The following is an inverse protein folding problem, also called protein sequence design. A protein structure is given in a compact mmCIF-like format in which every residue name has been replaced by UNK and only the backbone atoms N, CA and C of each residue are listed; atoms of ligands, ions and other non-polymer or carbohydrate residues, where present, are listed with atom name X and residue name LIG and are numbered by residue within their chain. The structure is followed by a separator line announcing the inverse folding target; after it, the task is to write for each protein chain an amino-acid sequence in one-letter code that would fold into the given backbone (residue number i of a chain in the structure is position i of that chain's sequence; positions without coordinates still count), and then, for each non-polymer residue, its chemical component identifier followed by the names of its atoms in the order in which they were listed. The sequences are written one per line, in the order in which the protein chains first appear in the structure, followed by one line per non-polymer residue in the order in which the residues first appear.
data_IF_986826055823
#
_entry.id   IF_986826055823
#
_cell.length_a   1.000
_cell.length_b   1.000
_cell.length_c   1.000
_cell.angle_alpha   90.00
_cell.angle_beta   90.00
_cell.angle_gamma   90.00
#
_symmetry.space_group_name_H-M   'P 1'
#
loop_
_entity.id
_entity.type
_entity.pdbx_description
1 polymer ?
#
# COMPACT_ATOMS: atom_id res chain seq x y z
N UNK A 1 -7.86 0.38 -31.76
CA UNK A 1 -9.00 -0.18 -30.82
C UNK A 1 -8.13 -0.60 -29.43
N UNK A 2 -8.96 -0.12 -28.24
CA UNK A 2 -8.44 -0.32 -27.32
C UNK A 2 -7.90 -2.18 -27.02
N UNK A 3 -6.64 -2.41 -27.27
CA UNK A 3 -6.01 -3.51 -26.48
C UNK A 3 -5.71 -3.30 -24.94
N UNK A 4 -6.05 -4.33 -24.11
CA UNK A 4 -5.58 -4.54 -23.19
C UNK A 4 -4.12 -5.34 -22.93
N UNK A 5 -3.60 -4.46 -22.18
CA UNK A 5 -2.02 -4.98 -22.00
C UNK A 5 -1.66 -6.27 -20.80
N UNK A 6 -1.33 -6.97 -21.27
CA UNK A 6 -0.50 -8.06 -20.27
C UNK A 6 -0.19 -7.65 -19.05
N UNK A 7 -0.56 -7.89 -17.41
CA UNK A 7 0.06 -8.04 -16.74
C UNK A 7 0.51 -9.48 -15.91
N UNK A 8 1.51 -9.43 -15.35
CA UNK A 8 1.82 -10.43 -13.98
C UNK A 8 1.49 -10.26 -13.04
N UNK A 9 0.99 -11.14 -11.83
CA UNK A 9 1.00 -10.82 -10.48
C UNK A 9 0.90 -11.33 -9.43
N UNK A 10 1.72 -11.21 -8.55
CA UNK A 10 1.95 -11.55 -7.68
C UNK A 10 1.54 -11.88 -6.03
N UNK A 11 2.02 -11.84 -4.94
CA UNK A 11 1.07 -11.73 -3.84
C UNK A 11 -0.22 -10.61 -3.65
N UNK A 12 -1.20 -11.44 -3.34
CA UNK A 12 -2.16 -10.44 -2.52
C UNK A 12 -1.61 -9.29 -1.78
N UNK A 13 -2.47 -8.54 -1.58
CA UNK A 13 -2.65 -7.23 -0.97
C UNK A 13 -3.42 -6.69 -0.55
N UNK A 14 -3.94 -6.60 0.93
CA UNK A 14 -4.49 -5.93 2.02
C UNK A 14 -4.05 -4.84 2.59
N UNK A 15 -4.31 -3.46 2.32
CA UNK A 15 -4.07 -2.23 3.26
C UNK A 15 -5.74 -2.25 3.95
N UNK A 16 -5.47 -1.85 5.34
CA UNK A 16 -6.35 -1.59 6.06
C UNK A 16 -5.79 -0.44 7.14
N UNK A 17 -6.76 0.72 7.46
CA UNK A 17 -6.90 2.23 7.64
C UNK A 17 -7.80 1.78 8.85
N UNK A 18 -7.11 2.30 10.48
CA UNK A 18 -8.01 2.35 11.57
C UNK A 18 -7.62 3.77 12.37
N UNK A 19 -8.75 4.10 12.82
CA UNK A 19 -8.92 4.83 13.51
C UNK A 19 -9.08 4.27 15.08
N UNK A 20 -8.45 4.92 16.19
CA UNK A 20 -8.54 4.67 17.20
C UNK A 20 -9.61 5.08 18.27
N UNK A 21 -10.49 4.40 18.96
CA UNK A 21 -11.13 5.35 19.95
C UNK A 21 -10.95 5.31 21.50
N UNK A 22 -10.30 6.74 21.11
CA UNK A 22 -9.39 7.04 22.61
C UNK A 22 -10.24 6.91 23.63
N UNK A 23 -11.58 7.40 23.97
CA UNK A 23 -12.44 7.34 24.51
C UNK A 23 -12.70 6.01 25.34
N UNK A 24 -13.07 5.16 23.85
CA UNK A 24 -12.99 3.53 24.71
C UNK A 24 -11.78 2.97 25.22
N UNK A 25 -10.42 3.57 24.39
CA UNK A 25 -9.53 2.72 25.10
C UNK A 25 -8.81 3.33 26.36
N UNK A 26 -9.27 4.66 26.71
CA UNK A 26 -9.21 5.50 28.07
C UNK A 26 -10.04 4.72 29.12
N UNK A 27 -10.97 3.90 28.67
CA UNK A 27 -11.93 3.25 29.80
C UNK A 27 -10.80 1.68 29.83
N UNK A 28 -10.06 1.10 28.78
CA UNK A 28 -9.60 -0.04 29.69
C UNK A 28 -8.34 0.50 30.77
N UNK A 29 -8.28 -0.64 31.50
CA UNK A 29 -8.16 -0.99 33.09
C UNK A 29 -6.35 -1.35 32.50
N UNK A 30 -5.63 -1.37 33.45
CA UNK A 30 -4.10 -1.75 33.31
C UNK A 30 -3.78 -3.11 32.52
N UNK A 31 -4.21 -4.24 32.81
CA UNK A 31 -4.56 -5.40 32.52
C UNK A 31 -5.01 -5.52 31.28
N UNK A 32 -6.29 -4.89 30.82
CA UNK A 32 -6.45 -5.13 29.40
C UNK A 32 -5.87 -4.02 28.33
N UNK A 33 -5.26 -3.41 28.36
CA UNK A 33 -4.28 -2.42 28.13
C UNK A 33 -2.63 -3.34 27.52
N UNK A 34 -2.67 -4.29 28.81
CA UNK A 34 -1.50 -4.98 29.03
C UNK A 34 -1.36 -6.05 27.90
N UNK A 35 -2.78 -6.66 28.37
CA UNK A 35 -3.30 -7.47 27.30
C UNK A 35 -3.46 -7.56 26.09
N UNK A 36 -3.94 -6.64 25.73
CA UNK A 36 -4.18 -5.75 24.16
C UNK A 36 -3.05 -5.32 23.48
N UNK A 37 -1.74 -4.87 24.15
CA UNK A 37 -0.71 -4.80 23.57
C UNK A 37 0.02 -6.42 23.30
N UNK A 38 0.16 -7.09 24.74
CA UNK A 38 0.87 -8.29 24.48
C UNK A 38 0.34 -8.84 23.06
N UNK A 39 -0.71 -9.10 22.87
CA UNK A 39 -1.57 -9.84 21.62
C UNK A 39 -1.32 -9.16 20.34
N UNK A 40 -1.42 -7.99 20.21
CA UNK A 40 -0.65 -6.92 19.15
C UNK A 40 0.72 -7.37 18.88
N UNK A 41 1.33 -7.12 19.89
CA UNK A 41 2.99 -7.82 19.78
C UNK A 41 3.39 -8.94 19.30
N UNK A 42 2.29 -9.87 19.84
CA UNK A 42 2.51 -11.04 19.22
C UNK A 42 1.73 -11.33 18.05
N UNK A 43 0.88 -11.23 17.48
CA UNK A 43 0.69 -10.94 16.27
C UNK A 43 1.29 -10.24 15.33
N UNK A 44 2.10 -8.90 15.67
CA UNK A 44 3.38 -8.42 14.81
C UNK A 44 4.47 -9.01 14.81
N UNK A 45 4.75 -9.93 15.80
CA UNK A 45 5.99 -10.98 15.57
C UNK A 45 5.60 -12.34 14.81
N UNK A 46 4.52 -12.47 14.46
CA UNK A 46 3.79 -13.72 14.17
C UNK A 46 4.10 -13.14 12.11
N UNK A 47 3.59 -11.99 11.95
CA UNK A 47 3.59 -11.40 10.42
C UNK A 47 5.15 -11.43 10.32
N UNK A 48 6.12 -10.88 11.31
CA UNK A 48 7.69 -10.91 11.07
C UNK A 48 8.20 -11.95 10.56
N UNK A 49 7.92 -13.14 11.47
CA UNK A 49 8.19 -14.57 11.02
C UNK A 49 7.80 -14.63 9.81
N UNK A 50 6.84 -14.66 9.22
CA UNK A 50 6.07 -14.76 7.73
C UNK A 50 7.40 -14.13 7.01
N UNK A 51 7.34 -12.92 7.35
CA UNK A 51 7.88 -11.68 6.61
C UNK A 51 9.37 -12.09 6.34
N UNK A 52 10.09 -12.72 7.41
CA UNK A 52 11.54 -13.23 7.46
C UNK A 52 11.81 -13.98 6.54
N UNK A 53 10.79 -15.46 6.94
CA UNK A 53 10.52 -16.24 5.64
C UNK A 53 10.12 -16.53 3.96
N UNK A 54 10.16 -15.03 3.93
CA UNK A 54 9.47 -14.80 2.46
C UNK A 54 7.98 -15.48 1.86
N UNK A 55 7.58 -15.74 2.56
CA UNK A 55 6.25 -16.41 2.59
C UNK A 55 5.15 -15.24 2.79
N UNK A 56 5.31 -14.05 2.86
CA UNK A 56 4.97 -12.71 2.77
C UNK A 56 5.61 -11.53 3.27
N UNK A 57 4.69 -10.52 3.42
CA UNK A 57 5.51 -9.57 4.04
C UNK A 57 4.36 -8.23 4.53
N UNK A 58 4.31 -7.31 5.73
CA UNK A 58 3.75 -6.44 6.25
C UNK A 58 4.36 -5.11 6.16
N UNK A 59 3.73 -4.29 6.67
CA UNK A 59 4.11 -2.52 7.20
C UNK A 59 2.93 -2.35 8.14
N UNK A 60 3.42 -1.91 9.39
CA UNK A 60 2.19 -1.27 10.39
C UNK A 60 3.18 -0.16 10.69
N UNK A 61 2.24 1.11 10.75
CA UNK A 61 2.38 2.59 10.67
C UNK A 61 1.13 3.37 11.68
N UNK A 62 2.04 4.47 12.12
CA UNK A 62 0.98 5.16 12.79
C UNK A 62 1.27 6.82 11.91
N UNK A 63 -0.23 6.53 11.87
CA UNK A 63 -1.11 7.27 10.22
C UNK A 63 -1.23 8.75 11.11
N UNK A 64 -1.16 10.00 9.94
CA UNK A 64 -0.85 11.13 10.43
C UNK A 64 -2.57 11.56 9.87
N UNK A 65 -3.34 12.79 10.92
CA UNK A 65 -4.06 12.94 10.79
C UNK A 65 -6.07 12.14 10.82
N UNK A 66 -6.91 13.06 10.46
CA UNK A 66 -8.66 12.10 10.85
C UNK A 66 -8.83 10.94 9.74
N UNK A 67 -8.09 10.92 9.10
CA UNK A 67 -8.69 9.79 7.72
C UNK A 67 -8.42 8.34 8.82
N UNK A 68 -7.07 8.26 9.69
CA UNK A 68 -6.68 6.81 10.09
C UNK A 68 -5.74 7.37 11.24
N UNK A 69 -5.42 6.56 12.72
CA UNK A 69 -4.22 6.67 13.49
C UNK A 69 -3.50 5.61 13.35
N UNK A 70 -3.86 4.50 12.79
CA UNK A 70 -3.14 3.10 11.85
C UNK A 70 -3.16 2.73 10.85
N UNK A 71 -1.96 2.10 10.16
CA UNK A 71 -2.31 1.09 8.71
C UNK A 71 -1.44 -0.05 9.03
N UNK A 72 -2.33 -0.74 8.75
CA UNK A 72 -1.84 -2.20 8.48
C UNK A 72 -1.88 -2.66 6.97
N UNK A 73 -0.61 -2.97 6.61
CA UNK A 73 -0.56 -3.13 5.03
C UNK A 73 -0.19 -4.65 5.14
N UNK A 74 -0.69 -5.74 4.36
CA UNK A 74 -0.19 -7.35 4.55
C UNK A 74 -0.51 -7.48 3.05
N UNK A 75 0.91 -8.57 2.78
CA UNK A 75 1.10 -9.12 1.11
C UNK A 75 1.18 -11.16 1.91
N UNK A 76 0.26 -11.57 0.87
CA UNK A 76 -0.20 -12.97 1.29
C UNK A 76 0.26 -13.68 -0.14
N UNK A 77 0.55 -15.01 -0.05
CA UNK A 77 0.06 -16.09 -1.22
C UNK A 77 -1.38 -15.85 -1.72
N UNK A 78 -2.94 -15.70 -0.97
CA UNK A 78 -3.94 -15.90 -1.78
C UNK A 78 -4.90 -14.61 -0.52
N UNK A 79 -5.58 -14.65 -1.08
CA UNK A 79 -7.17 -14.00 -0.19
C UNK A 79 -7.68 -15.21 0.81
N UNK A 80 -8.05 -16.26 0.58
CA UNK A 80 -7.98 -16.82 1.91
C UNK A 80 -6.42 -16.45 3.09
N UNK A 81 -5.86 -16.64 2.66
CA UNK A 81 -4.63 -15.91 3.72
C UNK A 81 -4.26 -14.52 4.41
N UNK A 82 -5.15 -13.74 3.38
CA UNK A 82 -5.52 -12.40 3.78
C UNK A 82 -6.30 -12.32 4.81
N UNK A 83 -7.60 -12.90 4.36
CA UNK A 83 -8.85 -13.26 5.29
C UNK A 83 -8.59 -14.05 6.43
N UNK A 84 -7.44 -14.67 6.58
CA UNK A 84 -7.23 -15.30 8.15
C UNK A 84 -6.28 -14.61 8.35
N UNK A 85 -4.95 -13.37 8.63
CA UNK A 85 -4.97 -12.51 8.96
C UNK A 85 -5.88 -11.42 9.67
N UNK A 86 -6.62 -11.10 8.90
CA UNK A 86 -7.84 -10.03 9.00
C UNK A 86 -8.23 -10.47 10.11
N UNK A 87 -8.93 -11.74 10.22
CA UNK A 87 -9.99 -12.38 11.37
C UNK A 87 -9.47 -12.82 12.37
N UNK A 88 -7.79 -12.93 12.15
CA UNK A 88 -7.17 -13.07 13.32
C UNK A 88 -7.15 -11.70 14.10
N UNK A 89 -6.15 -10.76 13.24
CA UNK A 89 -6.32 -8.66 13.77
C UNK A 89 -7.84 -8.35 14.46
N UNK A 90 -8.97 -8.65 13.95
CA UNK A 90 -10.00 -8.57 14.44
C UNK A 90 -10.30 -9.20 15.42
N UNK A 91 -9.75 -10.46 15.88
CA UNK A 91 -9.65 -10.91 17.41
C UNK A 91 -9.43 -10.38 18.32
N UNK A 92 -8.38 -9.63 18.00
CA UNK A 92 -7.28 -9.02 19.68
C UNK A 92 -7.78 -8.25 20.01
N UNK A 93 -7.88 -7.95 21.54
CA UNK A 93 -8.17 -7.16 22.41
C UNK A 93 -8.39 -5.82 21.56
N UNK A 94 -6.94 -5.17 21.26
CA UNK A 94 -7.11 -3.59 21.00
C UNK A 94 -7.77 -3.63 19.87
N UNK A 95 -8.37 -4.81 18.79
CA UNK A 95 -9.48 -4.24 17.97
C UNK A 95 -11.01 -3.58 18.02
N UNK A 96 -11.00 -4.18 19.48
CA UNK A 96 -12.28 -3.80 20.04
C UNK A 96 -12.31 -2.34 20.04
N UNK A 97 -11.43 -1.52 19.96
CA UNK A 97 -11.27 0.45 20.22
C UNK A 97 -10.91 0.91 18.63
N UNK A 98 -10.46 0.13 18.06
CA UNK A 98 -10.24 0.06 16.44
C UNK A 98 -10.88 0.20 15.59
N UNK A 99 -12.16 1.41 14.89
CA UNK A 99 -12.61 1.46 13.82
C UNK A 99 -11.79 1.32 12.44
N UNK A 100 -12.26 0.67 11.47
CA UNK A 100 -11.61 0.38 10.29
C UNK A 100 -11.91 1.54 9.61
N UNK A 101 -11.60 2.73 8.93
CA UNK A 101 -11.85 3.55 8.18
C UNK A 101 -11.73 3.39 6.58
N UNK A 102 -11.04 2.81 6.11
CA UNK A 102 -10.60 2.40 4.78
C UNK A 102 -9.87 1.07 4.66
N UNK A 103 -10.03 0.57 3.80
CA UNK A 103 -9.32 -0.64 3.11
C UNK A 103 -8.90 -0.63 1.56
N UNK A 104 -8.41 -1.26 1.39
CA UNK A 104 -7.98 -1.69 0.13
C UNK A 104 -7.33 -3.24 -0.48
N UNK A 105 -8.26 -3.75 -1.03
CA UNK A 105 -7.61 -4.98 -1.49
C UNK A 105 -7.58 -5.36 -3.15
N UNK A 106 -6.19 -5.47 -3.26
CA UNK A 106 -5.29 -5.76 -4.63
C UNK A 106 -3.91 -6.71 -4.58
N UNK A 107 -3.68 -6.52 -5.90
CA UNK A 107 -2.55 -7.74 -6.10
C UNK A 107 -1.21 -7.22 -6.79
N UNK A 108 -0.08 -7.43 -6.56
CA UNK A 108 0.90 -6.56 -7.39
C UNK A 108 1.08 -6.79 -8.23
N UNK A 109 1.46 -5.84 -9.20
CA UNK A 109 1.41 -6.46 -10.73
C UNK A 109 2.72 -5.77 -11.18
N UNK A 110 2.85 -6.35 -12.01
CA UNK A 110 3.82 -5.61 -13.12
C UNK A 110 2.99 -5.86 -14.48
N UNK A 111 3.26 -4.58 -15.03
CA UNK A 111 2.50 -4.55 -17.10
C UNK A 111 3.61 -4.47 -18.02
N UNK A 112 3.07 -5.07 -18.92
CA UNK A 112 4.24 -5.05 -19.97
C UNK A 112 4.75 -3.58 -20.65
N UNK A 113 4.14 -2.61 -20.10
CA UNK A 113 4.23 -1.29 -20.44
C UNK A 113 6.06 -0.70 -19.79
N UNK A 114 6.01 -1.20 -18.37
CA UNK A 114 7.19 -0.65 -17.45
C UNK A 114 8.22 -1.81 -18.13
N UNK A 115 7.97 -2.91 -18.21
CA UNK A 115 8.78 -4.30 -18.73
C UNK A 115 9.00 -4.76 -19.65
N UNK A 116 10.19 -4.81 -20.57
CA UNK A 116 9.61 -5.75 -22.00
C UNK A 116 9.31 -7.17 -22.41
N UNK A 117 9.98 -7.70 -21.11
CA UNK A 117 9.83 -9.21 -20.05
C UNK A 117 9.61 -9.32 -19.11
N UNK A 118 8.78 -9.93 -18.88
CA UNK A 118 7.95 -10.52 -17.64
C UNK A 118 8.61 -11.71 -17.13
N UNK A 119 9.42 -12.03 -17.27
CA UNK A 119 9.98 -13.36 -17.04
C UNK A 119 11.15 -13.01 -16.17
N UNK A 120 11.47 -11.70 -15.42
CA UNK A 120 12.98 -11.79 -15.28
C UNK A 120 13.15 -11.72 -13.71
N UNK A 121 14.06 -11.98 -13.11
CA UNK A 121 14.62 -11.84 -11.42
C UNK A 121 13.94 -10.20 -10.98
N UNK A 122 14.09 -9.30 -11.91
CA UNK A 122 13.74 -8.14 -11.32
C UNK A 122 12.45 -7.79 -11.28
N UNK A 123 11.36 -8.86 -12.35
CA UNK A 123 9.37 -8.42 -12.29
C UNK A 123 9.62 -9.64 -10.98
N UNK A 124 10.08 -10.43 -10.67
CA UNK A 124 9.74 -11.48 -9.27
C UNK A 124 10.30 -10.72 -8.11
N UNK A 125 11.14 -9.96 -8.36
CA UNK A 125 11.25 -9.18 -6.90
C UNK A 125 10.45 -7.78 -6.60
N UNK A 126 9.51 -7.67 -8.04
CA UNK A 126 8.27 -6.79 -7.68
C UNK A 126 7.18 -7.04 -7.78
N UNK A 127 6.88 -8.72 -7.38
CA UNK A 127 6.00 -9.46 -7.25
C UNK A 127 5.83 -9.84 -6.08
N UNK A 128 7.06 -10.21 -5.11
CA UNK A 128 7.33 -10.72 -4.21
C UNK A 128 8.15 -10.18 -2.96
N UNK A 129 7.92 -8.67 -3.07
CA UNK A 129 8.93 -8.03 -2.28
C UNK A 129 8.67 -8.16 -0.83
N UNK A 130 9.93 -8.05 -0.73
CA UNK A 130 10.23 -7.80 1.14
C UNK A 130 10.35 -6.55 1.10
N UNK A 131 9.44 -5.73 1.62
CA UNK A 131 8.41 -4.47 2.01
C UNK A 131 9.72 -3.86 3.23
N UNK A 132 10.51 -2.98 3.20
CA UNK A 132 11.36 -2.37 4.04
C UNK A 132 11.01 -1.77 5.23
N UNK A 133 11.48 -1.60 6.25
CA UNK A 133 11.33 -0.89 7.22
C UNK A 133 11.61 0.54 7.45
N UNK A 134 11.49 1.03 6.68
CA UNK A 134 11.75 2.87 6.27
C UNK A 134 10.88 3.89 7.11
N UNK A 135 11.51 4.65 7.78
CA UNK A 135 10.75 5.64 8.45
C UNK A 135 9.54 6.11 8.22
N UNK A 136 9.36 6.02 6.60
CA UNK A 136 7.78 7.22 6.34
C UNK A 136 6.91 6.07 5.13
N UNK A 137 5.83 6.01 5.34
CA UNK A 137 4.82 5.21 4.07
C UNK A 137 4.11 6.39 3.66
N UNK A 138 3.39 5.93 2.76
CA UNK A 138 2.62 6.91 1.91
C UNK A 138 2.34 6.03 0.90
N UNK A 139 0.42 5.90 1.36
CA UNK A 139 -0.33 4.87 0.62
C UNK A 139 -1.19 5.56 -0.39
N UNK A 140 -1.71 5.79 -1.45
CA UNK A 140 -3.07 6.14 -1.96
C UNK A 140 -3.56 5.13 -3.21
N UNK A 141 -4.76 5.37 -4.06
CA UNK A 141 -5.50 5.00 -4.65
C UNK A 141 -5.79 5.60 -6.12
N UNK A 142 -5.67 5.30 -7.13
CA UNK A 142 -5.59 5.96 -8.30
C UNK A 142 -6.24 4.93 -9.73
N UNK A 143 -7.25 5.45 -10.14
CA UNK A 143 -7.80 5.12 -11.62
C UNK A 143 -7.36 6.23 -12.75
N UNK A 144 -7.41 5.23 -13.81
CA UNK A 144 -7.40 6.24 -15.09
C UNK A 144 -8.34 6.54 -16.01
N UNK A 145 -8.93 8.09 -16.08
CA UNK A 145 -9.82 8.88 -17.01
C UNK A 145 -10.56 8.21 -17.98
N UNK A 146 -11.95 8.04 -18.01
CA UNK A 146 -12.66 7.40 -18.92
C UNK A 146 -13.68 8.47 -19.50
N UNK A 147 -13.24 10.04 -19.50
CA UNK A 147 -14.28 10.93 -19.94
C UNK A 147 -13.90 11.58 -20.83
N UNK A 148 -14.91 12.31 -22.22
CA UNK A 148 -14.60 12.75 -23.20
C UNK A 148 -13.44 12.06 -23.99
N UNK A 149 -12.49 13.77 -24.34
CA UNK A 149 -11.02 13.15 -25.13
C UNK A 149 -9.83 12.62 -24.61
N UNK A 150 -10.28 12.50 -22.87
CA UNK A 150 -9.69 12.03 -22.16
C UNK A 150 -9.61 10.78 -21.71
N UNK A 151 -10.13 9.80 -22.49
CA UNK A 151 -10.41 8.17 -22.36
C UNK A 151 -9.05 7.39 -22.33
N UNK A 152 -8.51 6.74 -21.80
CA UNK A 152 -7.20 6.27 -21.38
C UNK A 152 -7.11 4.94 -22.06
N UNK A 153 -8.57 4.15 -22.03
CA UNK A 153 -8.78 2.79 -22.18
C UNK A 153 -9.07 3.16 -23.70
N UNK A 154 -9.72 4.09 -24.18
CA UNK A 154 -9.82 3.92 -25.87
C UNK A 154 -8.54 4.18 -26.48
N UNK A 155 -7.12 4.72 -25.93
CA UNK A 155 -5.95 5.10 -26.66
C UNK A 155 -5.64 3.23 -27.32
N UNK A 156 -4.94 3.79 -27.95
CA UNK A 156 -3.43 2.50 -28.86
C UNK A 156 -2.76 2.28 -27.88
N UNK A 157 -2.41 1.31 -27.68
CA UNK A 157 -1.35 0.60 -26.90
C UNK A 157 -0.26 1.29 -26.98
N UNK A 158 0.00 1.69 -28.52
CA UNK A 158 1.85 2.61 -28.62
C UNK A 158 1.57 3.94 -27.92
N UNK A 159 0.47 4.32 -27.55
CA UNK A 159 0.47 6.10 -26.82
C UNK A 159 0.50 5.65 -24.96
N UNK A 160 -0.36 4.75 -24.82
CA UNK A 160 -0.30 4.55 -23.68
C UNK A 160 0.86 3.94 -23.13
N UNK A 161 1.71 3.08 -24.07
CA UNK A 161 3.13 3.01 -23.88
C UNK A 161 3.70 4.10 -23.55
N UNK A 162 4.34 4.54 -24.98
CA UNK A 162 4.89 6.61 -24.97
C UNK A 162 4.85 6.82 -23.27
N UNK A 163 3.61 7.42 -23.30
CA UNK A 163 3.24 7.76 -22.14
C UNK A 163 3.71 7.05 -20.60
N UNK A 164 3.35 5.73 -20.28
CA UNK A 164 4.25 4.95 -19.06
C UNK A 164 5.80 5.08 -18.99
N UNK A 165 6.19 5.13 -20.36
CA UNK A 165 7.34 4.83 -20.38
C UNK A 165 8.44 6.59 -20.08
N UNK A 166 7.29 7.73 -20.71
CA UNK A 166 7.78 8.90 -19.84
C UNK A 166 7.55 9.20 -18.02
N UNK A 167 6.58 8.55 -17.60
CA UNK A 167 6.73 8.61 -15.85
C UNK A 167 7.67 7.21 -15.75
N UNK A 168 7.77 6.17 -16.33
CA UNK A 168 9.10 5.81 -15.82
C UNK A 168 10.09 6.45 -16.16
N UNK A 169 10.83 7.39 -16.81
CA UNK A 169 11.91 8.09 -16.92
C UNK A 169 11.49 9.39 -15.78
N UNK A 170 10.84 9.65 -15.36
CA UNK A 170 10.52 10.84 -14.41
C UNK A 170 10.68 10.34 -12.89
N UNK A 171 10.12 9.03 -12.81
CA UNK A 171 10.13 8.08 -11.23
C UNK A 171 11.61 7.83 -11.09
N UNK A 172 12.39 7.65 -12.22
CA UNK A 172 13.73 6.54 -11.73
C UNK A 172 14.89 7.42 -11.30
N UNK A 173 15.18 8.84 -10.87
CA UNK A 173 16.03 9.18 -9.69
C UNK A 173 15.52 8.91 -8.51
N UNK A 174 13.94 8.99 -8.18
CA UNK A 174 13.57 9.10 -7.02
C UNK A 174 14.27 7.69 -6.73
N UNK A 175 14.06 6.56 -6.87
CA UNK A 175 14.32 5.60 -6.53
C UNK A 175 15.70 4.99 -5.84
N UNK A 176 16.24 5.73 -5.64
CA UNK A 176 17.73 5.85 -4.98
C UNK A 176 17.35 6.50 -3.62
N UNK A 177 16.48 6.80 -3.31
CA UNK A 177 15.88 7.54 -1.95
C UNK A 177 14.48 6.94 -1.64
N UNK A 178 13.66 6.45 -2.51
CA UNK A 178 12.38 5.78 -1.95
C UNK A 178 12.50 4.12 -2.59
N UNK A 179 11.21 3.71 -2.36
CA UNK A 179 10.81 2.78 -2.90
C UNK A 179 9.15 2.52 -3.29
N UNK A 180 8.68 1.94 -4.46
CA UNK A 180 7.46 2.18 -4.88
C UNK A 180 6.57 0.82 -5.27
N UNK A 181 5.78 0.38 -4.98
CA UNK A 181 4.84 -0.41 -4.99
C UNK A 181 3.98 -0.61 -5.51
N UNK A 182 3.51 -1.44 -6.51
CA UNK A 182 2.24 -1.34 -7.41
C UNK A 182 1.18 -2.03 -7.30
N UNK A 183 0.23 -2.14 -7.06
CA UNK A 183 -0.95 -3.13 -6.66
C UNK A 183 -2.20 -3.37 -7.77
N UNK A 184 -2.49 -3.44 -8.40
CA UNK A 184 -3.69 -3.33 -9.28
C UNK A 184 -5.25 -4.27 -8.45
N UNK A 185 -5.90 -3.04 -8.28
CA UNK A 185 -7.60 -3.86 -7.64
C UNK A 185 -8.42 -3.96 -8.77
N UNK A 186 -8.29 -3.86 -10.33
CA UNK A 186 -9.21 -4.10 -11.53
C UNK A 186 -10.15 -5.23 -10.96
N UNK A 187 -10.89 -5.04 -10.79
CA UNK A 187 -12.09 -5.88 -10.22
C UNK A 187 -12.17 -6.72 -9.10
N UNK A 188 -11.40 -6.30 -7.98
CA UNK A 188 -10.79 -6.86 -6.83
C UNK A 188 -11.75 -5.60 -5.76
N UNK A 189 -11.58 -4.11 -6.24
CA UNK A 189 -12.20 -3.14 -5.04
C UNK A 189 -12.40 -1.67 -6.03
N UNK A 190 -12.42 -0.85 -5.37
CA UNK A 190 -13.54 0.63 -5.94
C UNK A 190 -12.52 1.00 -6.58
N UNK A 191 -10.69 0.97 -6.45
CA UNK A 191 -9.88 2.00 -7.71
C UNK A 191 -9.07 0.78 -8.23
N UNK A 192 -8.63 1.21 -9.47
CA UNK A 192 -7.37 0.45 -10.25
C UNK A 192 -6.37 -0.21 -9.61
N UNK A 193 -5.96 1.04 -9.19
CA UNK A 193 -4.45 0.89 -8.40
C UNK A 193 -4.27 1.54 -7.25
N UNK A 194 -3.76 0.53 -6.12
CA UNK A 194 -2.91 1.15 -5.10
C UNK A 194 -1.46 1.13 -5.65
N UNK A 195 -1.33 2.54 -4.99
CA UNK A 195 0.66 2.94 -4.82
C UNK A 195 0.98 3.05 -3.74
N UNK A 196 2.12 2.30 -2.93
CA UNK A 196 2.41 2.58 -1.65
C UNK A 196 4.05 3.21 -1.79
N UNK A 197 4.21 4.02 -1.35
CA UNK A 197 5.73 4.20 -1.45
C UNK A 197 6.36 4.62 0.04
N UNK A 198 7.51 4.00 0.17
CA UNK A 198 8.37 4.14 1.44
C UNK A 198 9.26 4.78 1.02
N UNK A 199 9.95 5.90 2.28
CA UNK A 199 11.23 6.32 2.14
C UNK A 199 11.64 6.69 3.70
N UNK A 200 12.70 7.02 3.63
CA UNK A 200 13.51 7.78 4.77
C UNK A 200 13.33 9.42 5.05
N UNK A 201 12.53 10.15 4.08
CA UNK A 201 12.28 11.37 3.85
C UNK A 201 11.40 11.56 3.67
N UNK A 202 10.08 12.02 4.08
CA UNK A 202 8.57 11.96 3.69
C UNK A 202 8.46 13.18 2.70
N UNK A 203 9.18 14.22 2.77
CA UNK A 203 9.19 14.95 1.74
C UNK A 203 9.17 14.87 0.33
N UNK A 204 10.42 13.64 0.22
CA UNK A 204 10.46 12.88 -1.20
C UNK A 204 8.79 11.88 -1.99
N UNK A 205 8.21 12.15 -0.60
CA UNK A 205 6.35 11.87 -1.08
C UNK A 205 5.87 13.17 -2.27
N UNK A 206 5.85 14.11 -1.30
CA UNK A 206 5.71 15.18 -1.97
C UNK A 206 6.34 15.74 -3.49
N UNK A 207 7.63 15.42 -3.58
CA UNK A 207 8.69 15.86 -4.54
C UNK A 207 8.08 14.82 -6.06
N UNK A 208 8.22 13.88 -5.67
CA UNK A 208 8.00 12.24 -6.52
C UNK A 208 6.40 12.76 -7.02
N UNK A 209 5.41 12.72 -6.42
CA UNK A 209 4.07 12.80 -6.56
C UNK A 209 4.26 13.88 -7.90
N UNK A 210 4.08 15.02 -7.05
CA UNK A 210 4.49 16.91 -7.54
C UNK A 210 4.75 16.92 -9.84
N UNK A 211 6.07 16.19 -9.12
CA UNK A 211 6.82 15.94 -10.13
C UNK A 211 5.88 15.25 -11.78
N UNK A 212 5.53 14.24 -10.73
CA UNK A 212 4.74 13.21 -11.89
C UNK A 212 3.45 13.84 -12.21
N UNK A 213 2.99 14.46 -11.82
CA UNK A 213 1.55 15.11 -11.65
C UNK A 213 1.85 16.02 -13.55
N UNK A 214 2.78 16.79 -13.78
CA UNK A 214 3.02 17.31 -15.02
C UNK A 214 3.50 17.09 -16.20
N UNK A 215 3.64 14.82 -16.01
CA UNK A 215 3.57 14.44 -16.94
C UNK A 215 2.05 13.93 -17.63
N UNK A 216 1.57 13.85 -18.84
CA UNK A 216 1.02 13.81 -19.79
C UNK A 216 -0.19 12.33 -19.15
N UNK A 217 0.89 11.38 -18.90
CA UNK A 217 -0.38 9.77 -18.26
C UNK A 217 -1.04 10.43 -16.60
N UNK A 218 -0.24 11.26 -15.67
CA UNK A 218 -1.00 11.73 -14.95
C UNK A 218 -1.82 13.15 -15.02
N UNK A 219 -1.48 14.10 -15.68
CA UNK A 219 -2.08 15.18 -16.21
C UNK A 219 -3.17 15.18 -16.55
N UNK A 220 -3.34 14.39 -17.21
CA UNK A 220 -4.28 14.11 -18.20
C UNK A 220 -5.30 12.92 -17.78
N UNK A 221 -5.00 12.40 -17.52
CA UNK A 221 -5.95 10.71 -16.87
C UNK A 221 -5.46 10.52 -15.27
N UNK A 222 -5.13 10.87 -14.73
CA UNK A 222 -4.70 10.42 -13.41
C UNK A 222 -5.74 11.06 -12.39
N UNK A 223 -6.72 10.24 -11.78
CA UNK A 223 -7.72 10.32 -10.87
C UNK A 223 -7.22 9.78 -9.71
N UNK A 224 -7.19 10.37 -8.55
CA UNK A 224 -6.32 9.88 -7.60
C UNK A 224 -7.41 9.69 -5.64
N UNK A 225 -7.48 8.94 -5.08
CA UNK A 225 -7.72 9.04 -3.88
C UNK A 225 -7.35 10.13 -2.76
N UNK A 226 -7.67 9.79 -1.72
CA UNK A 226 -7.18 10.28 -0.39
C UNK A 226 -5.98 9.77 0.05
N UNK A 227 -4.85 10.37 0.30
CA UNK A 227 -3.16 9.91 1.03
C UNK A 227 -3.51 9.71 2.44
N UNK A 228 -2.71 8.32 2.35
CA UNK A 228 -2.67 8.25 3.57
C UNK A 228 -1.05 8.34 3.63
N UNK A 229 -0.61 9.01 5.40
CA UNK A 229 1.11 9.31 5.06
C UNK A 229 0.93 9.01 6.99
N UNK A 230 2.48 7.92 7.42
CA UNK A 230 2.53 7.48 8.17
C UNK A 230 3.98 7.36 8.54
N UNK A 231 4.67 7.06 9.37
CA UNK A 231 5.46 6.73 10.61
C UNK A 231 5.72 5.23 10.84
N UNK A 232 6.98 4.71 10.93
CA UNK A 232 7.07 3.24 11.31
C UNK A 232 6.33 3.16 12.88
N UNK A 233 5.99 1.99 13.10
CA UNK A 233 5.81 1.99 14.70
C UNK A 233 7.26 1.01 14.62
N UNK A 234 8.63 1.30 15.57
CA UNK A 234 9.49 0.67 16.36
C UNK A 234 9.11 0.37 17.47
N UNK A 235 10.17 -0.17 18.24
CA UNK A 235 9.35 -1.09 19.87
C UNK A 235 9.17 0.44 20.67
N UNK A 236 10.19 1.47 20.43
CA UNK A 236 9.70 2.85 21.25
C UNK A 236 8.59 3.19 20.87
N UNK A 237 8.38 3.62 19.41
CA UNK A 237 7.12 4.15 19.31
C UNK A 237 5.81 3.45 19.60
N UNK A 238 5.64 2.23 19.74
CA UNK A 238 4.87 1.47 19.91
C UNK A 238 4.02 1.55 21.41
N UNK A 239 5.29 1.66 22.41
CA UNK A 239 4.93 2.49 23.54
C UNK A 239 4.16 3.40 23.86
N UNK A 240 4.94 4.70 23.15
CA UNK A 240 4.18 5.78 22.90
C UNK A 240 2.49 6.04 22.68
N UNK A 241 2.64 4.91 21.21
CA UNK A 241 1.00 4.94 20.30
C UNK A 241 0.30 4.24 21.43
N UNK A 242 0.45 3.24 22.04
CA UNK A 242 -0.66 2.16 22.78
C UNK A 242 -0.23 2.79 24.80
N UNK A 243 -0.02 3.41 24.62
CA UNK A 243 -0.24 3.74 25.85
C UNK A 243 -1.53 4.31 26.90
#
# INVERSE_FOLDING_TARGET
MGKAIPTVEGWHSQHMVFSMDFSAWNCFDAEEKAEARGELKAFLAELESMHQAKEGSYAFYDVNGYKGDLLLWILAPSLEDLAKWERKFRRLTIASVLVQTYSYTSVTEVSAYVKAKLDTPEVDAKLYPTVPKDKYICFYNMTKKREGNDNWYMLPPEERGRMMREHGITGRPYLEVLSEYTTGGVGLDDWEWGVTIFSNDDIQFKKIVYDMRFEEASARYGIFSDFYVGTLIDEARFDEVFA
#
